data_IF_427866498977
#
_entry.id   IF_427866498977
#
_cell.length_a   1.000
_cell.length_b   1.000
_cell.length_c   1.000
_cell.angle_alpha   90.00
_cell.angle_beta   90.00
_cell.angle_gamma   90.00
#
_symmetry.space_group_name_H-M   'P 1'
#
loop_
_entity.id
_entity.type
_entity.pdbx_description
1 polymer ?
#
# COMPACT_ATOMS: atom_id res chain seq x y z
N UNK A 1 6.41 24.02 2.46
CA UNK A 1 6.62 23.48 1.08
C UNK A 1 5.50 22.82 1.66
N UNK A 2 4.69 22.83 0.28
CA UNK A 2 3.23 22.09 0.20
C UNK A 2 3.50 20.64 -0.70
N UNK A 3 3.09 19.93 0.25
CA UNK A 3 2.52 18.63 0.20
C UNK A 3 1.62 18.36 -0.33
N UNK A 4 1.72 17.63 -2.36
CA UNK A 4 0.91 17.37 -3.08
C UNK A 4 0.09 16.57 -2.12
N UNK A 5 -1.29 15.96 -3.15
CA UNK A 5 -2.21 15.62 -2.68
C UNK A 5 -1.64 14.17 -3.04
N UNK A 6 -1.37 13.29 -4.14
CA UNK A 6 -0.09 12.11 -4.31
C UNK A 6 0.19 12.04 -3.10
N UNK A 7 1.13 12.28 -2.34
CA UNK A 7 2.20 12.37 -1.54
C UNK A 7 1.61 12.18 -0.10
N UNK A 8 0.52 13.04 0.16
CA UNK A 8 -0.15 12.84 1.22
C UNK A 8 -0.61 11.43 1.49
N UNK A 9 -1.68 10.88 0.21
CA UNK A 9 -1.73 9.57 0.28
C UNK A 9 -1.18 8.98 0.32
N UNK A 10 0.22 8.77 -0.16
CA UNK A 10 1.00 7.50 -0.40
C UNK A 10 2.04 7.51 0.91
N UNK A 11 1.85 8.46 2.15
CA UNK A 11 2.10 8.72 3.06
C UNK A 11 1.08 8.60 4.26
N UNK A 12 -0.44 8.01 3.85
CA UNK A 12 -1.32 7.66 4.47
C UNK A 12 -0.98 5.80 4.43
N UNK A 13 -0.68 5.35 3.01
CA UNK A 13 -0.98 4.08 2.92
C UNK A 13 0.51 3.80 3.14
N UNK A 14 1.11 4.23 3.41
CA UNK A 14 2.49 3.50 4.08
C UNK A 14 2.46 3.33 5.89
N UNK A 15 1.61 4.16 6.30
CA UNK A 15 1.29 3.92 7.81
C UNK A 15 0.42 3.09 8.00
N UNK A 16 -1.02 2.89 7.14
CA UNK A 16 -1.91 2.35 6.98
C UNK A 16 -0.79 0.34 6.38
N UNK A 17 -0.58 0.10 5.85
CA UNK A 17 0.49 -1.07 5.61
C UNK A 17 1.15 -1.37 6.62
N UNK A 18 1.84 -0.30 7.51
CA UNK A 18 2.80 -1.10 8.52
C UNK A 18 1.58 -1.14 9.94
N UNK A 19 0.76 -0.87 10.11
CA UNK A 19 -0.50 -0.89 10.90
C UNK A 19 -1.21 -2.37 10.32
N UNK A 20 -1.63 -2.39 9.08
CA UNK A 20 -1.60 -3.68 9.02
C UNK A 20 -0.69 -4.91 8.84
N UNK A 21 0.32 -4.70 8.81
CA UNK A 21 1.42 -5.76 9.18
C UNK A 21 1.60 -5.98 10.46
N UNK A 22 1.62 -4.94 11.01
CA UNK A 22 1.66 -5.56 12.70
C UNK A 22 0.58 -6.50 12.72
N UNK A 23 -0.57 -5.68 12.55
CA UNK A 23 -2.45 -6.62 12.74
C UNK A 23 -1.93 -8.11 12.44
N UNK A 24 -1.39 -8.37 11.21
CA UNK A 24 -1.51 -9.92 11.15
C UNK A 24 -0.16 -10.60 11.04
N UNK A 25 0.80 -9.76 11.97
CA UNK A 25 2.07 -10.54 12.78
C UNK A 25 3.20 -10.20 12.40
N UNK A 26 3.44 -9.32 10.87
CA UNK A 26 5.10 -8.70 11.13
C UNK A 26 5.53 -9.62 9.51
N UNK A 27 4.64 -10.33 8.87
CA UNK A 27 5.08 -11.55 8.15
C UNK A 27 4.04 -11.60 7.01
N UNK A 28 4.21 -10.99 6.08
CA UNK A 28 2.72 -11.03 4.89
C UNK A 28 3.21 -10.94 3.78
N UNK A 29 1.85 -11.49 2.99
CA UNK A 29 2.21 -10.92 1.75
C UNK A 29 1.52 -9.99 1.39
N UNK A 30 1.46 -8.97 0.29
CA UNK A 30 1.35 -7.79 -0.30
C UNK A 30 0.06 -7.97 -0.45
N UNK A 31 -0.54 -8.99 -1.09
CA UNK A 31 -2.08 -9.11 -1.24
C UNK A 31 -3.20 -9.39 0.20
N UNK A 32 -2.65 -9.78 1.12
CA UNK A 32 -2.76 -9.82 2.70
C UNK A 32 -2.82 -8.59 3.11
N UNK A 33 -1.92 -7.37 2.68
CA UNK A 33 -1.55 -6.41 3.93
C UNK A 33 -3.10 -5.70 2.97
N UNK A 34 -3.22 -5.71 1.76
CA UNK A 34 -3.91 -4.68 1.22
C UNK A 34 -5.55 -5.24 1.40
N UNK A 35 -5.60 -6.33 1.59
CA UNK A 35 -6.76 -7.14 1.98
C UNK A 35 -7.46 -6.52 3.61
N UNK A 36 -6.28 -6.06 4.32
CA UNK A 36 -6.73 -6.39 5.41
C UNK A 36 -6.92 -4.38 5.81
N UNK A 37 -5.89 -3.86 5.12
CA UNK A 37 -6.49 -2.44 4.70
C UNK A 37 -7.83 -2.33 4.55
N UNK A 38 -7.93 -2.85 3.37
CA UNK A 38 -9.52 -2.90 2.39
C UNK A 38 -10.55 -3.17 3.22
N UNK A 39 -10.55 -4.14 4.40
CA UNK A 39 -11.56 -4.30 5.57
C UNK A 39 -11.35 -3.69 6.43
N UNK A 40 -10.45 -3.40 6.91
CA UNK A 40 -10.34 -2.72 8.34
C UNK A 40 -9.85 -1.69 8.67
N UNK A 41 -8.86 -0.49 7.83
CA UNK A 41 -8.64 0.77 7.71
C UNK A 41 -9.97 2.04 7.77
N UNK A 42 -9.90 2.52 8.86
CA UNK A 42 -10.38 3.70 9.21
C UNK A 42 -10.32 4.72 8.38
N UNK A 43 -8.92 5.00 7.80
CA UNK A 43 -8.66 6.37 6.92
C UNK A 43 -8.42 5.67 5.54
N UNK A 44 -8.66 4.89 5.16
CA UNK A 44 -9.07 4.64 3.28
C UNK A 44 -10.23 3.49 3.14
N UNK A 45 -10.90 4.05 2.52
CA UNK A 45 -12.18 2.91 2.61
C UNK A 45 -11.98 1.96 1.32
N UNK A 46 -12.52 1.06 1.67
CA UNK A 46 -13.38 -0.07 0.50
C UNK A 46 -13.26 0.23 -1.04
N UNK A 47 -14.03 1.49 -0.82
CA UNK A 47 -14.19 1.82 -2.07
C UNK A 47 -13.31 2.53 -2.86
N UNK A 48 -11.97 3.19 -2.54
CA UNK A 48 -10.71 4.01 -2.27
C UNK A 48 -9.79 2.77 -3.15
N UNK A 49 -9.97 1.45 -2.49
CA UNK A 49 -9.14 0.25 -2.90
C UNK A 49 -9.47 -0.66 -4.13
N UNK A 50 -11.01 -0.74 -4.25
CA UNK A 50 -11.43 -1.24 -5.05
C UNK A 50 -11.73 -0.26 -6.74
N UNK A 51 -11.59 0.73 -6.51
CA UNK A 51 -11.79 1.87 -7.62
C UNK A 51 -11.12 1.32 -8.98
N UNK A 52 -11.97 1.09 -9.90
CA UNK A 52 -10.99 1.11 -11.08
C UNK A 52 -11.05 2.60 -12.31
N UNK A 53 -10.06 2.32 -13.10
CA UNK A 53 -10.41 3.49 -14.03
C UNK A 53 -9.66 2.72 -15.32
N UNK A 54 -10.12 3.61 -16.41
CA UNK A 54 -10.18 3.12 -18.04
C UNK A 54 -8.66 3.87 -17.90
N UNK A 55 -7.73 3.34 -18.70
CA UNK A 55 -6.27 3.90 -19.45
C UNK A 55 -7.04 4.88 -20.29
N UNK A 56 -6.55 6.03 -20.80
CA UNK A 56 -6.87 6.98 -21.70
C UNK A 56 -5.80 6.80 -23.03
N UNK A 57 -4.68 5.90 -22.59
CA UNK A 57 -3.81 5.49 -23.63
C UNK A 57 -4.08 3.60 -24.33
N UNK A 58 -4.67 3.39 -23.79
CA UNK A 58 -4.34 1.75 -24.26
C UNK A 58 -6.06 0.94 -23.86
N UNK A 59 -7.29 2.22 -23.08
CA UNK A 59 -8.34 1.83 -22.96
C UNK A 59 -8.49 0.46 -22.00
N UNK A 60 -7.51 0.10 -21.30
CA UNK A 60 -7.38 -1.18 -20.22
C UNK A 60 -7.86 -0.49 -18.81
N UNK A 61 -8.50 -1.31 -18.16
CA UNK A 61 -8.59 -0.79 -17.04
C UNK A 61 -7.58 -0.81 -16.01
N UNK A 62 -7.86 -0.28 -14.56
CA UNK A 62 -7.01 -0.79 -13.70
C UNK A 62 -7.28 -0.29 -12.53
N UNK A 63 -6.44 -0.20 -11.44
CA UNK A 63 -7.00 0.07 -9.96
C UNK A 63 -5.96 1.34 -10.09
N UNK A 64 -6.39 2.04 -9.94
CA UNK A 64 -5.28 3.71 -9.10
C UNK A 64 -4.58 3.47 -7.60
N UNK A 65 -5.37 2.75 -6.68
CA UNK A 65 -4.99 2.14 -5.48
C UNK A 65 -3.69 1.21 -5.80
N UNK A 66 -3.61 0.25 -6.40
CA UNK A 66 -2.61 -0.76 -6.47
C UNK A 66 -0.92 0.16 -6.64
N UNK A 67 -1.13 1.45 -8.03
CA UNK A 67 0.09 2.18 -8.13
C UNK A 67 0.42 2.38 -6.88
N UNK A 68 -0.31 3.38 -6.14
CA UNK A 68 0.01 3.71 -4.86
C UNK A 68 0.61 3.26 -3.82
N UNK A 69 -0.28 2.00 -3.64
CA UNK A 69 0.12 0.66 -2.80
C UNK A 69 1.39 0.11 -2.76
N UNK A 70 1.98 0.08 -4.20
CA UNK A 70 3.44 -0.75 -4.31
C UNK A 70 4.43 0.44 -4.41
N UNK A 71 3.57 2.01 -5.08
CA UNK A 71 5.25 3.00 -4.46
C UNK A 71 5.30 3.13 -2.73
N UNK A 72 4.17 2.94 -1.93
CA UNK A 72 4.12 3.12 -0.72
C UNK A 72 5.22 2.06 -0.39
N UNK A 73 5.13 0.77 -0.54
CA UNK A 73 5.73 -0.41 0.04
C UNK A 73 7.45 -0.30 -0.53
N UNK A 74 7.58 0.35 -1.95
CA UNK A 74 8.48 0.75 -2.51
C UNK A 74 9.62 1.29 -1.35
N UNK A 75 8.83 2.49 -1.06
CA UNK A 75 9.38 3.02 0.38
C UNK A 75 9.80 3.01 1.53
N UNK A 76 8.80 2.23 1.69
CA UNK A 76 9.18 1.56 3.10
C UNK A 76 10.20 0.24 3.02
N UNK A 77 10.20 -0.44 1.63
CA UNK A 77 11.50 -1.30 1.72
C UNK A 77 12.75 -0.64 1.69
N UNK A 78 12.55 0.84 1.00
CA UNK A 78 13.69 1.81 1.08
C UNK A 78 14.19 2.06 2.17
N UNK A 79 13.82 2.66 3.03
CA UNK A 79 13.64 3.35 4.32
C UNK A 79 14.18 1.94 5.29
N UNK A 80 13.74 0.80 4.63
CA UNK A 80 14.27 -0.29 5.54
C UNK A 80 13.45 -0.69 6.69
N UNK A 81 12.15 -0.02 6.89
CA UNK A 81 11.05 -0.53 7.57
C UNK A 81 10.45 -1.96 7.11
N UNK A 82 10.65 -2.26 6.16
CA UNK A 82 10.10 -3.51 5.75
C UNK A 82 10.74 -4.01 4.54
N UNK A 83 11.18 -4.83 5.01
CA UNK A 83 11.74 -5.90 4.42
C UNK A 83 11.74 -7.27 3.10
N UNK A 84 11.73 -7.51 2.23
CA UNK A 84 11.42 -8.40 0.76
C UNK A 84 12.42 -9.07 0.53
N UNK A 85 12.12 -10.37 1.11
CA UNK A 85 13.30 -11.24 -0.67
C UNK A 85 12.95 -11.48 -1.94
N UNK A 86 11.40 -11.40 -2.03
CA UNK A 86 11.05 -11.88 -3.48
C UNK A 86 9.86 -11.07 -4.05
N UNK A 87 9.49 -9.65 -3.38
CA UNK A 87 8.64 -8.74 -3.61
C UNK A 87 7.14 -9.33 -3.15
N UNK A 88 6.73 -10.52 -2.85
CA UNK A 88 5.56 -10.90 -2.68
C UNK A 88 5.62 -11.08 -1.30
N UNK A 89 6.18 -11.33 -0.45
CA UNK A 89 6.22 -11.65 0.84
C UNK A 89 6.71 -10.49 1.73
N UNK A 90 6.40 -9.98 2.44
CA UNK A 90 6.65 -8.81 3.35
C UNK A 90 6.75 -8.79 5.09
N UNK A 91 7.79 -8.80 5.10
CA UNK A 91 8.60 -8.88 6.79
C UNK A 91 8.53 -7.01 7.37
N UNK A 92 8.07 -7.32 8.28
CA UNK A 92 8.32 -6.05 9.49
C UNK A 92 10.05 -6.20 9.88
N UNK A 93 10.52 -5.10 9.58
CA UNK A 93 12.32 -5.34 10.15
C UNK A 93 12.18 -4.64 11.86
N UNK A 94 13.02 -4.91 12.19
CA UNK A 94 12.86 -4.33 13.47
C UNK A 94 13.19 -2.67 13.95
N UNK A 95 13.22 -2.27 13.23
CA UNK A 95 13.95 -0.92 13.38
C UNK A 95 12.58 0.10 14.03
#
# INVERSE_FOLDING_TARGET
>A
MTINRMEKFENLIMVEVLKAMQALGGRVTRKEVKREIRDHSEVISEEQVDKVKKSKKTGATYHPFDYRFNFAVKHLITTGFVITEDNRNLELSEK
#
